data_IF_666456081925
#
_entry.id   IF_666456081925
#
_cell.length_a   1.000
_cell.length_b   1.000
_cell.length_c   1.000
_cell.angle_alpha   90.00
_cell.angle_beta   90.00
_cell.angle_gamma   90.00
#
_symmetry.space_group_name_H-M   'P 1'
#
loop_
_entity.id
_entity.type
_entity.pdbx_description
1 polymer ?
#
# COMPACT_ATOMS: atom_id res chain seq x y z
N UNK A 1 -13.94 0.33 2.75
CA UNK A 1 -14.51 -0.59 3.05
C UNK A 1 -13.27 -1.59 4.04
N UNK A 2 -12.10 -1.80 2.96
CA UNK A 2 -10.98 -2.93 3.48
C UNK A 2 -10.11 -2.10 4.61
N UNK A 3 -10.19 -0.74 4.78
CA UNK A 3 -9.22 -0.05 5.38
C UNK A 3 -9.61 0.68 6.53
N UNK A 4 -10.46 1.73 6.29
CA UNK A 4 -10.99 3.24 6.97
C UNK A 4 -11.81 1.83 8.47
N UNK A 5 -12.40 0.85 7.82
CA UNK A 5 -13.66 0.29 8.93
C UNK A 5 -13.09 0.02 10.25
N UNK A 6 -11.60 -0.62 10.03
CA UNK A 6 -11.09 -0.77 11.35
C UNK A 6 -9.94 -0.44 11.93
N UNK A 7 -9.85 -0.04 13.58
CA UNK A 7 -8.39 0.83 13.78
C UNK A 7 -8.39 1.99 14.45
N UNK A 8 -10.05 2.33 14.13
CA UNK A 8 -10.24 3.99 14.84
C UNK A 8 -9.79 4.73 15.06
N UNK A 9 -8.48 5.52 13.87
CA UNK A 9 -7.91 6.25 12.91
C UNK A 9 -8.93 7.61 12.93
N UNK A 10 -9.42 8.58 13.34
CA UNK A 10 -10.15 9.62 12.96
C UNK A 10 -9.01 10.76 12.51
N UNK A 11 -8.96 11.48 11.61
CA UNK A 11 -8.06 13.00 11.40
C UNK A 11 -8.65 13.79 10.41
N UNK A 12 -8.42 14.91 10.16
CA UNK A 12 -8.59 15.64 9.29
C UNK A 12 -7.26 16.61 8.70
N UNK A 13 -7.17 16.93 7.35
CA UNK A 13 -5.90 17.66 7.48
C UNK A 13 -5.69 19.00 7.51
N UNK A 14 -4.30 19.24 7.56
CA UNK A 14 -3.93 20.54 7.75
C UNK A 14 -3.27 21.46 6.67
N UNK A 15 -3.13 22.25 6.67
CA UNK A 15 -1.96 23.19 5.24
C UNK A 15 -1.15 22.46 5.39
N UNK A 16 -0.41 22.07 6.56
CA UNK A 16 1.15 21.86 6.60
C UNK A 16 1.29 19.75 6.55
N UNK A 17 0.41 19.46 6.40
CA UNK A 17 0.06 17.92 6.27
C UNK A 17 -1.46 17.07 6.35
N UNK A 18 -1.03 16.18 6.12
CA UNK A 18 -2.41 15.00 5.82
C UNK A 18 -2.48 14.66 7.08
N UNK A 19 -3.81 14.34 7.98
CA UNK A 19 -4.09 13.41 8.84
C UNK A 19 -3.70 13.89 10.02
N UNK A 20 -3.25 15.31 10.21
CA UNK A 20 -2.68 16.18 11.67
C UNK A 20 -2.81 16.11 12.30
N UNK A 21 -4.59 16.45 12.53
CA UNK A 21 -5.36 16.74 13.52
C UNK A 21 -6.28 14.84 13.72
N UNK A 22 -6.32 14.88 14.75
CA UNK A 22 -7.18 13.46 15.01
C UNK A 22 -7.32 12.70 16.37
N UNK A 23 -7.77 11.74 16.37
CA UNK A 23 -8.19 10.92 18.17
C UNK A 23 -8.44 9.09 17.41
N UNK A 24 -7.90 8.87 17.93
CA UNK A 24 -7.86 7.49 18.00
C UNK A 24 -9.61 6.76 18.65
N UNK A 25 -10.88 6.55 18.12
CA UNK A 25 -12.08 6.48 18.07
C UNK A 25 -12.61 5.71 17.88
N UNK A 26 -13.52 4.55 18.36
CA UNK A 26 -13.49 3.19 17.87
C UNK A 26 -15.51 3.15 17.53
N UNK A 27 -15.62 2.96 16.27
CA UNK A 27 -17.11 3.02 15.92
C UNK A 27 -18.19 1.74 16.97
N UNK A 28 -19.25 1.56 16.96
CA UNK A 28 -19.97 0.79 17.62
C UNK A 28 -20.54 -0.26 16.61
N UNK A 29 -20.52 -0.01 15.61
CA UNK A 29 -20.76 -0.78 14.48
C UNK A 29 -20.33 -0.34 13.15
N UNK A 30 -19.77 -1.28 12.08
CA UNK A 30 -19.17 -0.75 10.69
C UNK A 30 -20.53 -1.58 10.04
N UNK A 31 -21.57 -1.35 9.00
CA UNK A 31 -22.46 -1.55 8.14
C UNK A 31 -21.85 -1.78 6.96
N UNK A 32 -21.12 -2.65 5.93
CA UNK A 32 -20.77 -2.80 4.63
C UNK A 32 -21.83 -2.94 4.15
N UNK A 33 -22.58 -2.63 2.85
CA UNK A 33 -23.38 -2.71 1.55
C UNK A 33 -22.67 -2.97 0.67
N UNK A 34 -22.16 -4.15 0.13
CA UNK A 34 -21.73 -4.74 -1.52
C UNK A 34 -22.12 -3.94 -2.76
N UNK A 35 -23.21 -3.67 -2.59
CA UNK A 35 -24.35 -2.80 -3.77
C UNK A 35 -23.75 -1.74 -3.51
N UNK A 36 -23.54 -0.49 -2.69
CA UNK A 36 -22.66 0.56 -2.82
C UNK A 36 -21.50 0.51 -3.78
N UNK A 37 -20.79 -0.34 -4.22
CA UNK A 37 -19.58 -0.75 -5.18
C UNK A 37 -20.13 -0.51 -6.55
N UNK A 38 -21.43 -0.65 -6.85
CA UNK A 38 -22.24 -0.78 -8.07
C UNK A 38 -22.16 0.46 -8.88
N UNK A 39 -22.18 1.62 -8.06
CA UNK A 39 -21.93 2.61 -8.46
C UNK A 39 -20.39 3.39 -8.96
N UNK A 40 -19.63 2.67 -8.33
CA UNK A 40 -18.59 2.70 -7.39
C UNK A 40 -17.60 2.83 -9.19
N UNK A 41 -16.66 4.56 -9.52
CA UNK A 41 -15.73 3.99 -10.60
C UNK A 41 -14.89 3.17 -10.68
N UNK A 42 -14.38 2.83 -11.88
CA UNK A 42 -13.28 1.55 -11.90
C UNK A 42 -12.06 2.28 -11.40
N UNK A 43 -11.77 3.49 -11.60
CA UNK A 43 -10.19 3.90 -10.91
C UNK A 43 -10.05 4.09 -9.45
N UNK A 44 -11.12 4.16 -8.68
CA UNK A 44 -11.35 4.47 -7.12
C UNK A 44 -11.36 2.15 -6.73
N UNK A 45 -12.44 1.81 -7.47
CA UNK A 45 -12.31 0.51 -7.58
C UNK A 45 -10.86 -0.39 -7.43
N UNK A 46 -9.92 0.29 -8.51
CA UNK A 46 -8.67 -0.17 -8.23
C UNK A 46 -7.67 0.34 -7.53
N UNK A 47 -8.20 1.80 -7.07
CA UNK A 47 -7.50 2.60 -6.20
C UNK A 47 -7.57 1.64 -4.40
N UNK A 48 -8.98 1.17 -4.53
CA UNK A 48 -8.75 0.04 -3.11
C UNK A 48 -8.78 -0.93 -2.97
N UNK A 49 -8.40 -1.75 -4.41
CA UNK A 49 -7.31 -2.69 -4.63
C UNK A 49 -5.85 -2.70 -4.07
N UNK A 50 -5.47 -1.34 -4.12
CA UNK A 50 -4.10 -1.42 -3.70
C UNK A 50 -3.83 -2.09 -2.14
N UNK A 51 -4.76 -1.46 -1.68
CA UNK A 51 -4.72 -1.68 0.07
C UNK A 51 -5.47 -3.70 0.23
N UNK A 52 -5.87 -3.82 -0.66
CA UNK A 52 -6.85 -5.38 -0.62
C UNK A 52 -5.15 -6.34 -1.11
N UNK A 53 -4.38 -5.85 -2.06
CA UNK A 53 -3.02 -6.22 -2.29
C UNK A 53 -2.19 -6.58 -1.21
N UNK A 54 -2.00 -5.14 -0.63
CA UNK A 54 -0.92 -4.80 0.53
C UNK A 54 -0.95 -5.97 1.52
N UNK A 55 -2.14 -6.47 1.99
CA UNK A 55 -2.51 -7.36 2.75
C UNK A 55 -1.85 -8.63 2.71
N UNK A 56 -1.82 -9.29 1.55
CA UNK A 56 -1.37 -10.06 0.78
C UNK A 56 0.00 -10.46 0.61
N UNK A 57 0.80 -9.25 0.64
CA UNK A 57 1.87 -8.88 0.41
C UNK A 57 2.38 -9.01 1.73
N UNK A 58 1.85 -8.50 3.02
CA UNK A 58 2.75 -7.83 4.49
C UNK A 58 2.23 -8.95 5.51
N UNK A 59 1.49 -9.88 5.24
CA UNK A 59 0.77 -10.68 6.06
C UNK A 59 0.22 -11.73 5.70
N UNK A 60 -0.14 -12.20 5.04
CA UNK A 60 -1.02 -13.28 4.22
C UNK A 60 -0.61 -14.01 2.93
N UNK A 61 0.50 -14.70 2.70
CA UNK A 61 0.56 -15.26 1.41
C UNK A 61 -0.74 -15.80 0.48
N UNK A 62 -1.59 -16.72 1.02
CA UNK A 62 -2.72 -17.59 0.85
C UNK A 62 -3.82 -17.02 0.35
N UNK A 63 -3.87 -15.65 1.12
CA UNK A 63 -4.26 -14.68 0.10
C UNK A 63 -4.05 -13.66 -1.07
N UNK A 64 -2.64 -13.20 -0.89
CA UNK A 64 -1.66 -13.16 -1.92
C UNK A 64 -2.08 -14.07 -2.76
N UNK A 65 -1.92 -15.46 -3.17
CA UNK A 65 -2.14 -16.28 -3.56
C UNK A 65 -3.82 -16.66 -4.66
N UNK A 66 -4.70 -16.22 -3.66
CA UNK A 66 -6.10 -16.18 -3.79
C UNK A 66 -6.49 -14.93 -4.93
N UNK A 67 -5.22 -13.92 -4.15
CA UNK A 67 -5.92 -12.83 -5.30
C UNK A 67 -5.30 -12.48 -6.68
N UNK A 68 -4.43 -13.88 -6.96
CA UNK A 68 -3.92 -13.95 -8.05
C UNK A 68 -4.82 -14.53 -9.30
N UNK A 69 -5.59 -15.19 -8.68
CA UNK A 69 -6.78 -16.37 -8.96
C UNK A 69 -7.50 -15.77 -9.45
N UNK A 70 -7.89 -14.74 -8.40
CA UNK A 70 -9.49 -14.09 -8.51
C UNK A 70 -9.52 -12.38 -9.20
N UNK A 71 -8.42 -12.00 -9.09
CA UNK A 71 -8.17 -10.86 -9.63
C UNK A 71 -9.12 -9.61 -10.53
N UNK A 72 -9.28 -10.82 -11.80
CA UNK A 72 -10.11 -10.47 -12.57
C UNK A 72 -11.44 -10.43 -12.41
N UNK A 73 -12.31 -11.32 -11.21
CA UNK A 73 -13.20 -11.35 -10.54
C UNK A 73 -13.49 -10.36 -9.41
N UNK A 74 -12.51 -9.76 -9.34
CA UNK A 74 -12.41 -8.70 -7.79
C UNK A 74 -12.95 -7.31 -9.04
N UNK A 75 -12.24 -7.32 -9.85
CA UNK A 75 -12.02 -5.89 -11.18
C UNK A 75 -13.38 -5.97 -11.80
N UNK A 76 -14.27 -6.94 -11.98
CA UNK A 76 -15.72 -7.49 -12.42
C UNK A 76 -16.57 -7.03 -11.02
N UNK A 77 -16.04 -6.61 -10.14
CA UNK A 77 -17.37 -6.04 -8.70
C UNK A 77 -17.87 -7.64 -8.26
N UNK A 78 -17.47 -8.93 -8.98
CA UNK A 78 -18.42 -10.10 -8.18
C UNK A 78 -18.98 -10.58 -6.81
N UNK A 79 -19.59 -10.46 -6.50
CA UNK A 79 -20.53 -10.17 -4.81
C UNK A 79 -19.86 -11.29 -4.35
N UNK A 80 -19.65 -12.23 -4.55
CA UNK A 80 -18.80 -13.46 -3.45
C UNK A 80 -17.54 -13.42 -3.60
N UNK A 81 -16.76 -13.07 -4.48
CA UNK A 81 -15.05 -12.70 -4.42
C UNK A 81 -15.20 -11.18 -3.56
N UNK A 82 -15.56 -10.33 -3.82
CA UNK A 82 -15.85 -8.78 -3.23
C UNK A 82 -16.11 -9.32 -1.39
N UNK A 83 -16.97 -10.24 -1.56
CA UNK A 83 -17.54 -10.36 -0.17
C UNK A 83 -16.19 -11.06 0.65
N UNK A 84 -15.75 -12.01 0.30
CA UNK A 84 -14.09 -12.73 0.55
C UNK A 84 -13.43 -11.97 0.84
N UNK A 85 -12.79 -11.17 -0.28
CA UNK A 85 -11.79 -9.96 0.02
C UNK A 85 -12.10 -8.78 1.22
N UNK A 86 -13.22 -8.63 0.97
CA UNK A 86 -13.69 -7.59 2.28
C UNK A 86 -13.48 -7.96 3.76
N UNK A 87 -14.36 -9.12 3.80
CA UNK A 87 -14.18 -10.29 4.97
C UNK A 87 -12.59 -10.83 5.45
N UNK A 88 -11.70 -10.96 4.68
CA UNK A 88 -10.79 -11.32 4.96
C UNK A 88 -9.55 -9.99 5.37
N UNK A 89 -9.40 -8.78 4.63
CA UNK A 89 -9.09 -7.54 4.97
C UNK A 89 -9.13 -6.91 6.47
N UNK A 90 -10.60 -6.98 6.67
CA UNK A 90 -10.94 -6.78 7.92
C UNK A 90 -10.35 -7.69 9.17
N UNK A 91 -10.48 -8.63 8.45
CA UNK A 91 -9.94 -10.20 9.41
C UNK A 91 -8.59 -9.59 10.06
N UNK A 92 -7.76 -9.48 8.92
CA UNK A 92 -6.17 -9.06 8.99
C UNK A 92 -6.13 -8.18 9.81
N UNK A 93 -6.87 -6.68 9.42
CA UNK A 93 -6.69 -5.68 9.66
C UNK A 93 -6.93 -5.52 11.67
N UNK A 94 -8.01 -6.42 11.74
CA UNK A 94 -8.28 -6.82 13.07
C UNK A 94 -7.24 -6.93 13.83
N UNK A 95 -6.99 -8.05 13.79
CA UNK A 95 -5.30 -8.87 13.72
C UNK A 95 -4.47 -7.85 14.02
N UNK A 96 -4.24 -7.03 13.21
CA UNK A 96 -3.03 -6.32 13.72
C UNK A 96 -3.34 -4.85 14.62
N UNK A 97 -4.56 -4.27 14.30
CA UNK A 97 -4.94 -3.23 15.50
C UNK A 97 -4.75 -4.02 16.99
N UNK A 98 -5.79 -5.62 17.01
CA UNK A 98 -5.41 -6.02 18.60
C UNK A 98 -4.72 -6.26 18.95
N UNK A 99 -3.22 -6.39 18.02
CA UNK A 99 -1.57 -6.53 18.45
C UNK A 99 -1.17 -5.01 19.07
N UNK A 100 -1.20 -4.06 18.30
CA UNK A 100 -1.11 -2.50 18.22
C UNK A 100 -1.99 -1.45 18.24
N UNK A 101 -2.97 -1.23 18.85
CA UNK A 101 -3.59 -0.19 18.53
C UNK A 101 -3.68 1.30 18.64
N UNK A 102 -2.59 1.33 19.30
CA UNK A 102 -1.83 3.04 18.61
C UNK A 102 -0.53 3.17 17.72
N UNK A 103 -0.63 2.55 17.20
CA UNK A 103 0.69 2.52 15.83
C UNK A 103 2.03 2.34 16.50
N UNK A 104 2.64 1.77 17.65
CA UNK A 104 3.76 1.93 18.80
C UNK A 104 4.93 0.45 17.97
N UNK A 105 4.22 -0.15 17.31
CA UNK A 105 5.15 -0.99 16.71
C UNK A 105 4.47 -2.05 15.37
N UNK A 106 3.76 -3.21 15.48
CA UNK A 106 3.26 -3.36 14.62
C UNK A 106 2.42 -3.74 13.49
N UNK A 107 1.14 -2.22 13.80
CA UNK A 107 0.82 -1.40 13.12
C UNK A 107 1.88 -0.95 11.91
N UNK A 108 2.47 -0.17 12.01
CA UNK A 108 4.02 0.28 11.25
C UNK A 108 3.84 -0.76 10.13
N UNK A 109 3.77 -2.48 9.95
CA UNK A 109 3.49 -2.78 8.75
C UNK A 109 2.28 -2.35 7.67
N UNK A 110 1.11 -2.06 7.79
CA UNK A 110 0.56 -1.43 7.11
C UNK A 110 0.67 -0.23 6.00
N UNK A 111 1.90 0.44 6.28
CA UNK A 111 2.82 1.50 5.83
C UNK A 111 3.45 1.06 4.75
N UNK A 112 3.61 -0.62 4.72
CA UNK A 112 4.31 -1.26 3.27
C UNK A 112 4.02 -0.55 1.69
N UNK A 113 4.53 -0.13 0.75
CA UNK A 113 4.27 1.25 -0.11
C UNK A 113 4.00 2.38 0.32
N UNK A 114 3.57 3.18 1.74
CA UNK A 114 2.59 4.24 1.96
C UNK A 114 3.69 5.06 1.72
N UNK A 115 5.41 5.09 2.40
CA UNK A 115 6.50 5.68 2.39
C UNK A 115 6.56 6.52 1.08
N UNK A 116 6.67 5.85 0.04
CA UNK A 116 6.68 6.38 -1.39
C UNK A 116 5.75 6.55 -1.85
N UNK A 117 4.31 6.33 -1.57
CA UNK A 117 3.19 6.56 -1.74
C UNK A 117 2.91 8.39 -1.59
N UNK A 118 2.96 8.57 -0.64
CA UNK A 118 2.71 9.81 -0.22
C UNK A 118 4.07 10.91 -0.13
N UNK A 119 4.69 10.53 -1.15
CA UNK A 119 6.24 11.33 -1.92
C UNK A 119 5.36 11.68 -3.24
N UNK A 120 4.83 10.95 -3.73
CA UNK A 120 4.28 10.53 -4.92
C UNK A 120 2.82 11.89 -4.91
N UNK A 121 2.04 10.82 -3.58
CA UNK A 121 0.73 12.37 -4.43
C UNK A 121 1.27 13.29 -3.44
N UNK A 122 1.92 13.82 -2.63
CA UNK A 122 2.77 15.20 -2.01
C UNK A 122 2.82 15.75 -3.70
N UNK A 123 4.11 15.37 -4.59
CA UNK A 123 4.92 15.71 -5.60
C UNK A 123 3.84 16.15 -6.69
N UNK A 124 2.93 15.07 -6.51
CA UNK A 124 1.85 15.21 -7.91
C UNK A 124 1.33 16.11 -7.68
N UNK A 125 0.61 16.53 -6.37
CA UNK A 125 0.20 17.32 -5.73
C UNK A 125 -1.67 16.44 -5.44
N UNK A 126 -1.98 16.41 -4.32
CA UNK A 126 -3.07 16.10 -3.68
C UNK A 126 -4.41 15.99 -4.96
N UNK A 127 -4.54 14.67 -5.09
CA UNK A 127 -6.19 14.40 -5.80
C UNK A 127 -5.50 14.53 -7.52
N UNK A 128 -4.61 14.81 -8.15
CA UNK A 128 -4.14 14.20 -9.33
C UNK A 128 -3.92 12.74 -9.16
N UNK A 129 -3.18 12.12 -8.35
CA UNK A 129 -3.26 10.62 -8.20
C UNK A 129 -4.26 10.15 -6.80
N UNK A 130 -4.93 9.28 -6.81
CA UNK A 130 -5.72 8.81 -6.05
C UNK A 130 -4.91 8.01 -4.70
N UNK A 131 -4.88 7.75 -4.17
CA UNK A 131 -4.03 7.64 -2.63
C UNK A 131 -4.07 5.91 -2.86
N UNK A 132 -4.85 4.89 -3.64
CA UNK A 132 -4.32 3.72 -3.65
C UNK A 132 -4.01 3.98 -5.12
N UNK A 133 -3.82 4.67 -6.07
CA UNK A 133 -2.68 4.65 -7.52
C UNK A 133 -1.22 4.86 -6.42
N UNK A 134 -0.74 5.68 -5.66
CA UNK A 134 0.13 5.80 -5.21
C UNK A 134 0.72 4.75 -4.64
N UNK A 135 -0.09 4.32 -3.24
CA UNK A 135 0.06 3.30 -2.81
C UNK A 135 0.63 2.01 -3.52
N UNK A 136 -0.09 1.38 -4.68
CA UNK A 136 -0.06 0.87 -5.37
C UNK A 136 1.48 0.76 -6.40
N UNK A 137 1.93 2.28 -6.47
CA UNK A 137 3.38 1.97 -7.08
C UNK A 137 4.24 2.63 -5.95
N UNK A 138 4.15 2.53 -5.07
CA UNK A 138 4.93 2.59 -3.69
C UNK A 138 5.33 1.25 -3.32
N UNK A 139 4.35 0.46 -3.40
CA UNK A 139 4.25 -1.30 -3.26
C UNK A 139 5.24 -1.61 -4.25
N UNK A 140 5.31 -1.66 -5.60
CA UNK A 140 6.43 -1.96 -6.34
C UNK A 140 7.46 -1.05 -6.05
N UNK A 141 7.98 -0.14 -5.53
CA UNK A 141 9.17 0.26 -5.35
C UNK A 141 9.74 -0.15 -4.56
N UNK A 142 8.87 -0.79 -2.73
CA UNK A 142 9.41 -1.12 -2.16
C UNK A 142 9.17 -2.62 -1.89
N UNK A 143 9.22 -3.34 -3.18
CA UNK A 143 9.41 -4.66 -3.82
C UNK A 143 10.10 -4.20 -4.32
N UNK A 144 10.60 -3.98 -5.31
CA UNK A 144 12.21 -3.36 -6.00
C UNK A 144 13.41 -3.38 -5.44
N UNK A 145 13.18 -2.24 -3.99
CA UNK A 145 14.07 -2.39 -2.85
C UNK A 145 14.44 -3.17 -2.63
N UNK A 146 13.40 -4.06 -1.72
CA UNK A 146 13.47 -5.58 -1.07
C UNK A 146 14.18 -6.35 -1.69
N UNK A 147 13.51 -6.88 -3.51
CA UNK A 147 14.63 -7.73 -4.24
C UNK A 147 16.31 -7.35 -4.03
N UNK A 148 16.63 -6.03 -4.68
CA UNK A 148 17.50 -5.32 -4.51
C UNK A 148 18.48 -5.74 -3.44
N UNK A 149 18.34 -5.60 -2.32
CA UNK A 149 18.44 -5.72 -0.67
C UNK A 149 18.68 -7.63 -0.79
N UNK A 150 18.41 -8.80 -1.83
CA UNK A 150 18.68 -10.07 -1.91
C UNK A 150 17.19 -10.76 0.00
N UNK A 151 16.40 -9.71 -0.11
CA UNK A 151 14.96 -10.11 0.76
C UNK A 151 13.94 -10.76 0.39
N UNK A 152 13.91 -10.86 -0.83
CA UNK A 152 12.68 -11.80 -1.69
C UNK A 152 13.33 -11.60 -3.30
N UNK A 153 13.17 -12.84 -3.82
CA UNK A 153 13.59 -13.40 -4.94
C UNK A 153 12.84 -12.11 -6.20
N UNK A 154 13.29 -12.63 -7.33
CA UNK A 154 12.79 -11.98 -8.62
C UNK A 154 11.99 -12.19 -8.86
N UNK A 155 11.30 -13.84 -8.78
CA UNK A 155 9.88 -14.57 -8.95
C UNK A 155 8.70 -13.75 -8.15
N UNK A 156 8.89 -13.55 -6.92
CA UNK A 156 8.25 -12.97 -5.86
C UNK A 156 8.35 -11.79 -5.86
N UNK A 157 8.92 -10.47 -6.37
CA UNK A 157 8.86 -9.17 -7.08
C UNK A 157 7.97 -9.15 -8.21
N UNK A 158 8.36 -10.31 -9.16
CA UNK A 158 7.59 -9.96 -10.66
C UNK A 158 5.62 -10.60 -10.49
N UNK A 159 5.79 -11.20 -9.37
CA UNK A 159 4.30 -11.95 -8.96
C UNK A 159 3.60 -10.44 -8.10
N UNK A 160 4.35 -9.50 -7.50
CA UNK A 160 3.71 -7.91 -6.87
C UNK A 160 3.23 -7.38 -8.25
N UNK A 161 4.19 -7.15 -9.09
CA UNK A 161 4.23 -5.99 -10.14
C UNK A 161 3.09 -6.90 -11.24
N UNK A 162 2.85 -7.35 -11.33
CA UNK A 162 1.52 -8.82 -12.36
C UNK A 162 0.11 -8.60 -11.52
N UNK A 163 0.24 -8.45 -10.32
CA UNK A 163 -0.94 -8.31 -9.62
C UNK A 163 -1.38 -7.09 -9.69
N UNK A 164 -0.75 -6.04 -8.82
CA UNK A 164 -0.80 -4.68 -8.88
C UNK A 164 -1.06 -4.11 -10.65
N UNK A 165 -0.65 -4.55 -11.64
CA UNK A 165 -1.19 -4.32 -13.47
C UNK A 165 -2.27 -4.85 -13.24
N UNK A 166 -2.80 -6.03 -12.75
CA UNK A 166 -4.27 -7.16 -13.43
C UNK A 166 -5.39 -6.20 -12.22
N UNK A 167 -5.11 -5.56 -10.92
CA UNK A 167 -5.70 -4.71 -10.45
C UNK A 167 -6.12 -3.27 -11.37
N UNK A 168 -5.58 -2.75 -12.82
CA UNK A 168 -5.63 -1.59 -13.03
C UNK A 168 -4.77 -0.10 -12.22
N UNK A 169 -3.89 -0.37 -11.33
CA UNK A 169 -3.02 0.51 -10.95
C UNK A 169 -1.72 0.89 -11.89
N UNK A 170 -1.42 2.02 -11.61
CA UNK A 170 -0.38 2.67 -11.60
C UNK A 170 0.90 1.47 -11.34
N UNK A 171 1.58 1.06 -12.83
CA UNK A 171 2.90 0.29 -12.59
C UNK A 171 4.17 1.14 -12.40
N UNK A 172 4.03 2.22 -13.01
CA UNK A 172 5.54 3.17 -13.26
C UNK A 172 5.20 4.35 -12.26
N UNK A 173 6.66 4.24 -11.66
CA UNK A 173 6.77 5.54 -10.89
C UNK A 173 6.82 6.68 -11.56
N UNK A 174 6.55 8.12 -11.47
CA UNK A 174 6.60 8.98 -11.84
C UNK A 174 8.02 9.58 -12.10
N UNK A 175 8.63 9.68 -13.75
CA UNK A 175 9.82 9.92 -14.24
C UNK A 175 10.30 11.41 -13.61
N UNK A 176 10.91 11.05 -12.56
CA UNK A 176 11.51 11.98 -11.12
C UNK A 176 12.66 11.79 -10.80
N UNK A 177 14.02 12.97 -10.42
CA UNK A 177 14.83 12.58 -10.48
C UNK A 177 14.53 11.86 -8.89
N UNK A 178 15.68 10.73 -8.32
CA UNK A 178 15.50 10.10 -6.64
C UNK A 178 15.64 10.67 -5.85
N UNK A 179 16.42 12.41 -6.18
CA UNK A 179 16.31 12.94 -4.80
C UNK A 179 14.83 14.27 -4.84
N UNK A 180 14.10 14.14 -5.77
CA UNK A 180 12.73 14.78 -5.29
C UNK A 180 12.18 13.48 -4.33
N UNK A 181 11.61 12.44 -4.61
CA UNK A 181 11.42 11.70 -3.28
C UNK A 181 11.59 11.49 -2.25
N UNK A 182 13.32 11.20 -2.15
CA UNK A 182 13.87 11.60 -0.58
C UNK A 182 13.57 12.79 0.01
N UNK A 183 13.59 14.00 -0.69
CA UNK A 183 13.08 15.24 -0.03
C UNK A 183 11.96 15.13 0.33
N UNK A 184 10.48 14.56 -0.52
CA UNK A 184 9.11 14.51 -0.13
C UNK A 184 9.43 13.71 1.00
N UNK A 185 9.79 12.44 1.18
CA UNK A 185 9.67 11.40 2.21
C UNK A 185 10.32 12.30 3.53
N UNK A 186 11.31 12.91 3.18
CA UNK A 186 11.94 13.29 4.58
C UNK A 186 10.86 14.54 5.20
N UNK A 187 10.04 15.09 4.24
CA UNK A 187 9.33 15.86 4.68
C UNK A 187 8.43 15.44 5.70
N UNK A 188 7.71 14.19 4.94
CA UNK A 188 6.55 13.44 6.08
C UNK A 188 7.39 13.07 7.51
N UNK A 189 8.56 12.55 7.56
CA UNK A 189 9.04 12.19 8.65
C UNK A 189 9.79 13.01 8.88
N UNK A 190 10.32 13.96 9.21
CA UNK A 190 10.49 15.14 10.11
C UNK A 190 9.55 15.74 10.94
N UNK A 191 8.01 15.48 10.31
CA UNK A 191 6.92 15.39 12.15
C UNK A 191 7.12 14.37 12.94
N UNK A 192 7.80 13.20 12.71
CA UNK A 192 8.18 12.35 13.36
C UNK A 192 9.86 12.69 14.19
N UNK A 193 10.69 13.12 13.93
CA UNK A 193 12.18 13.33 14.32
C UNK A 193 12.79 11.99 14.45
N UNK A 194 12.88 11.39 13.35
CA UNK A 194 13.88 10.39 13.36
C UNK A 194 14.40 10.05 11.87
N UNK A 195 15.33 8.75 11.42
CA UNK A 195 15.89 8.59 9.92
C UNK A 195 14.60 7.60 9.21
N UNK A 196 14.49 7.71 8.33
CA UNK A 196 13.59 7.25 6.96
C UNK A 196 13.59 5.39 7.51
N UNK A 197 12.32 5.21 7.89
CA UNK A 197 12.20 3.86 7.83
C UNK A 197 11.66 3.16 6.80
N UNK A 198 11.93 2.02 6.28
CA UNK A 198 10.64 1.47 5.21
C UNK A 198 10.35 0.52 5.55
N UNK A 199 9.12 -0.32 5.23
CA UNK A 199 8.48 -1.05 5.38
C UNK A 199 8.57 -2.27 4.27
N UNK A 200 9.12 -2.84 4.56
CA UNK A 200 9.96 -4.17 3.11
C UNK A 200 9.58 -5.18 3.88
N UNK A 201 10.02 -6.35 2.69
CA UNK A 201 9.19 -7.85 2.76
C UNK A 201 10.39 -8.73 2.54
N UNK A 202 10.09 -9.29 3.66
CA UNK A 202 11.53 -10.74 4.60
C UNK A 202 11.04 -12.07 3.63
N UNK A 203 9.57 -12.06 3.16
CA UNK A 203 8.98 -13.24 2.23
C UNK A 203 7.61 -12.76 1.87
N UNK A 204 6.66 -13.51 0.83
CA UNK A 204 5.41 -13.05 0.89
C UNK A 204 4.78 -13.66 1.93
N UNK A 205 3.44 -12.16 2.05
CA UNK A 205 3.05 -12.74 3.41
C UNK A 205 3.86 -12.27 4.88
N UNK A 206 4.92 -11.61 5.13
CA UNK A 206 5.81 -11.17 5.88
C UNK A 206 6.68 -10.21 5.53
N UNK A 207 6.19 -9.01 6.18
CA UNK A 207 7.39 -7.81 6.41
C UNK A 207 8.19 -7.15 7.50
N UNK A 208 8.45 -6.34 7.35
CA UNK A 208 9.41 -5.89 8.56
C UNK A 208 9.58 -4.17 8.17
N UNK A 209 10.28 -3.40 9.46
CA UNK A 209 10.51 -1.94 9.28
C UNK A 209 12.06 -2.15 9.02
N UNK A 210 12.66 -1.58 8.35
CA UNK A 210 14.00 -1.21 8.45
C UNK A 210 14.46 0.28 8.08
N UNK A 211 16.04 0.67 8.95
CA UNK A 211 16.71 1.78 7.81
C UNK A 211 16.80 1.28 7.09
N UNK A 212 17.52 2.39 5.34
CA UNK A 212 18.05 1.92 4.29
C UNK A 212 18.91 2.98 3.39
N UNK A 213 20.11 2.74 3.19
CA UNK A 213 20.70 4.26 2.59
C UNK A 213 20.19 5.07 1.45
N UNK A 214 20.12 5.51 1.50
CA UNK A 214 20.05 6.61 0.24
C UNK A 214 19.91 5.69 -0.95
N UNK A 215 21.33 5.51 -1.38
CA UNK A 215 21.91 4.87 -2.45
C UNK A 215 21.13 3.63 -3.24
N UNK A 216 20.73 2.86 -2.43
CA UNK A 216 19.93 1.66 -2.70
C UNK A 216 18.42 2.38 -2.76
N UNK A 217 18.13 3.17 -2.08
CA UNK A 217 16.63 3.86 -2.17
C UNK A 217 15.99 4.45 -3.85
N UNK A 218 17.49 4.96 -4.33
CA UNK A 218 17.41 5.99 -5.25
C UNK A 218 17.23 4.56 -6.83
N UNK A 219 17.97 3.65 -6.40
CA UNK A 219 18.33 2.72 -7.53
C UNK A 219 16.98 2.29 -7.80
N UNK A 220 16.21 1.78 -6.70
CA UNK A 220 15.12 1.45 -6.41
C UNK A 220 13.82 2.21 -7.39
N UNK A 221 14.00 3.51 -6.39
CA UNK A 221 13.49 4.34 -7.31
C UNK A 221 13.39 4.46 -9.22
N UNK A 222 14.71 4.39 -9.16
CA UNK A 222 14.98 4.62 -11.40
C UNK A 222 14.42 3.46 -11.50
N UNK A 223 14.76 1.89 -11.39
CA UNK A 223 14.46 0.70 -11.40
C UNK A 223 12.72 0.69 -11.62
N UNK A 224 11.94 1.29 -10.87
CA UNK A 224 10.70 1.01 -10.29
C UNK A 224 10.01 2.59 -11.87
N UNK A 225 10.74 3.11 -12.18
CA UNK A 225 10.56 4.17 -13.22
C UNK A 225 10.10 3.58 -14.67
N UNK A 226 10.87 2.26 -14.90
CA UNK A 226 10.95 1.37 -15.85
C UNK A 226 9.78 0.78 -16.12
N UNK A 227 9.05 0.43 -17.72
CA UNK A 227 8.04 -0.35 -17.73
C UNK A 227 8.31 -1.78 -16.53
N UNK A 228 7.16 -2.63 -16.13
CA UNK A 228 7.31 -3.81 -16.12
C UNK A 228 7.69 -4.76 -17.69
N UNK A 229 9.33 -5.31 -17.67
CA UNK A 229 8.92 -6.53 -18.12
C UNK A 229 8.10 -7.82 -18.18
N UNK A 230 7.02 -7.69 -18.42
CA UNK A 230 5.77 -8.93 -18.03
C UNK A 230 6.23 -9.84 -19.03
N UNK A 231 7.58 -10.34 -19.92
CA UNK A 231 7.89 -11.53 -20.57
C UNK A 231 8.57 -11.96 -19.82
N UNK A 232 8.28 -13.66 -19.08
CA UNK A 232 9.57 -14.43 -18.15
C UNK A 232 8.13 -15.37 -18.03
#
# INVERSE_FOLDING_TARGET
>A
QVDSSVGGKTAVNHPLGKNMVGAFYQPQAVVIDLNSLATLANRELSAGMAEVIKYGCIMDEDFFCWLETHIQGLMRRDPDLVAQAVYRCCELKAKVVAMDEREAGARALLNFGHTFGHAIESEMGYGQWLHGEAVGCGMRVASELSCQLGLIDLPTKRRIARLIAAAGLPTQAPNWPAQTYLKAMAHDKKAEAGEIRYVLLQAMGKAFVRPVGASAVSQALEASQEPIALQG
#
